data_IF_004735381650
#
_entry.id   IF_004735381650
#
_cell.length_a   1.000
_cell.length_b   1.000
_cell.length_c   1.000
_cell.angle_alpha   90.00
_cell.angle_beta   90.00
_cell.angle_gamma   90.00
#
_symmetry.space_group_name_H-M   'P 1'
#
loop_
_entity.id
_entity.type
_entity.pdbx_description
1 polymer ?
#
# COMPACT_ATOMS: atom_id res chain seq x y z
N UNK A 1 -18.38 -12.15 -11.99
CA UNK A 1 -17.81 -10.38 -11.96
C UNK A 1 -17.73 -10.68 -10.02
N UNK A 2 -18.59 -10.73 -9.13
CA UNK A 2 -18.43 -10.09 -7.79
C UNK A 2 -16.99 -11.22 -7.33
N UNK A 3 -16.82 -12.84 -7.58
CA UNK A 3 -15.86 -13.61 -7.37
C UNK A 3 -14.54 -12.96 -7.86
N UNK A 4 -14.47 -12.63 -9.07
CA UNK A 4 -13.33 -12.12 -9.80
C UNK A 4 -12.88 -10.74 -8.83
N UNK A 5 -14.00 -9.95 -8.62
CA UNK A 5 -13.41 -8.65 -7.78
C UNK A 5 -12.58 -8.65 -6.31
N UNK A 6 -12.95 -10.02 -5.84
CA UNK A 6 -12.82 -10.47 -4.17
C UNK A 6 -11.81 -10.95 -4.31
N UNK A 7 -11.49 -12.06 -5.30
CA UNK A 7 -10.03 -12.59 -5.71
C UNK A 7 -9.01 -11.43 -5.75
N UNK A 8 -9.14 -10.49 -7.20
CA UNK A 8 -8.46 -9.36 -7.40
C UNK A 8 -8.18 -8.66 -6.41
N UNK A 9 -9.08 -8.44 -5.44
CA UNK A 9 -8.98 -7.51 -4.11
C UNK A 9 -7.95 -7.86 -3.23
N UNK A 10 -8.07 -9.22 -2.75
CA UNK A 10 -7.27 -10.11 -2.02
C UNK A 10 -5.63 -9.93 -2.41
N UNK A 11 -5.61 -10.45 -3.50
CA UNK A 11 -4.48 -10.41 -4.84
C UNK A 11 -3.54 -8.92 -4.54
N UNK A 12 -4.48 -7.95 -4.97
CA UNK A 12 -4.12 -6.49 -4.93
C UNK A 12 -3.52 -6.17 -3.84
N UNK A 13 -4.35 -6.58 -2.90
CA UNK A 13 -3.99 -5.40 -1.44
C UNK A 13 -2.64 -6.35 -0.90
N UNK A 14 -2.34 -7.98 -1.05
CA UNK A 14 -0.89 -8.03 -0.66
C UNK A 14 0.01 -7.73 -1.45
N UNK A 15 -0.23 -7.41 -3.29
CA UNK A 15 0.84 -7.11 -3.61
C UNK A 15 1.03 -5.65 -3.57
N UNK A 16 -0.03 -4.80 -3.19
CA UNK A 16 0.36 -3.15 -2.85
C UNK A 16 1.33 -3.28 -1.48
N UNK A 17 0.63 -3.98 -0.38
CA UNK A 17 1.87 -4.01 0.86
C UNK A 17 2.97 -4.76 0.76
N UNK A 18 3.27 -5.76 -0.61
CA UNK A 18 4.51 -6.21 -0.77
C UNK A 18 5.56 -5.10 -1.29
N UNK A 19 4.55 -4.11 -2.26
CA UNK A 19 5.49 -3.10 -3.07
C UNK A 19 6.01 -2.07 -1.85
N UNK A 20 4.66 -1.96 -1.50
CA UNK A 20 5.28 -1.06 -0.31
C UNK A 20 6.41 -1.26 0.83
N UNK A 21 6.40 -2.59 1.21
CA UNK A 21 7.87 -3.16 2.05
C UNK A 21 8.99 -2.99 0.99
N UNK A 22 8.72 -3.44 -0.31
CA UNK A 22 9.89 -3.39 -1.04
C UNK A 22 10.46 -1.99 -1.34
N UNK A 23 9.76 -0.72 -1.73
CA UNK A 23 10.09 0.54 -1.69
C UNK A 23 10.85 0.36 -0.66
N UNK A 24 10.54 0.03 0.37
CA UNK A 24 11.53 0.29 2.16
C UNK A 24 12.44 -0.15 1.93
N UNK A 25 12.95 -1.52 2.15
CA UNK A 25 14.31 -1.77 1.41
C UNK A 25 15.24 -1.83 0.41
N UNK A 26 14.30 -1.10 -0.84
CA UNK A 26 15.18 -0.67 -1.68
C UNK A 26 15.45 0.84 -1.67
N UNK A 27 14.74 1.92 -0.90
CA UNK A 27 15.30 3.31 -0.80
C UNK A 27 15.64 3.32 0.81
N UNK A 28 15.47 2.73 1.78
CA UNK A 28 15.55 2.49 3.47
C UNK A 28 16.55 1.20 3.57
N UNK A 29 17.40 1.87 4.54
CA UNK A 29 18.47 0.57 4.79
C UNK A 29 18.26 -0.56 5.50
N UNK A 30 16.75 -0.44 6.01
CA UNK A 30 16.02 -2.02 6.91
C UNK A 30 14.31 -1.51 6.55
N UNK A 31 13.60 -2.72 6.73
CA UNK A 31 12.22 -2.43 7.03
C UNK A 31 12.19 -1.77 7.76
N UNK A 32 10.78 -0.77 7.72
CA UNK A 32 10.18 0.31 8.42
C UNK A 32 11.01 2.15 8.25
N UNK A 33 12.28 1.73 7.76
CA UNK A 33 12.92 2.49 7.92
C UNK A 33 12.82 3.96 7.11
N UNK A 34 13.03 3.67 5.83
CA UNK A 34 12.29 4.56 4.54
C UNK A 34 10.88 5.42 4.97
N UNK A 35 10.02 4.55 5.21
CA UNK A 35 8.75 4.96 5.16
C UNK A 35 8.80 6.13 6.79
N UNK A 36 9.16 5.62 7.99
CA UNK A 36 9.52 5.96 8.71
C UNK A 36 10.21 7.82 9.13
N UNK A 37 11.30 7.75 8.33
CA UNK A 37 11.80 8.87 7.65
C UNK A 37 10.86 10.09 6.86
N UNK A 38 9.83 9.38 6.21
CA UNK A 38 8.99 10.16 5.42
C UNK A 38 8.14 10.73 5.91
N UNK A 39 7.54 10.05 6.73
CA UNK A 39 6.42 10.34 7.77
C UNK A 39 7.02 11.11 9.10
N UNK A 40 8.00 10.83 9.52
CA UNK A 40 9.03 12.00 10.23
C UNK A 40 9.22 13.28 9.82
N UNK A 41 9.55 13.34 8.66
CA UNK A 41 9.77 14.73 7.80
C UNK A 41 8.20 15.35 7.49
N UNK A 42 7.44 14.57 7.07
CA UNK A 42 6.16 15.37 7.08
C UNK A 42 5.27 15.86 8.32
N UNK A 43 5.52 15.36 9.47
CA UNK A 43 4.71 15.56 10.32
C UNK A 43 5.81 16.65 11.34
N UNK A 44 6.83 16.71 10.87
CA UNK A 44 7.84 17.47 11.71
C UNK A 44 7.60 18.63 10.93
N UNK A 45 7.77 18.54 9.08
CA UNK A 45 7.18 19.71 8.70
C UNK A 45 6.09 20.35 8.77
N UNK A 46 4.61 19.76 9.24
CA UNK A 46 3.40 20.28 9.32
C UNK A 46 3.24 20.68 10.80
N UNK A 47 3.78 19.96 11.57
CA UNK A 47 3.46 20.28 13.04
C UNK A 47 4.38 21.22 13.72
N UNK A 48 5.43 21.51 12.99
CA UNK A 48 6.55 22.06 13.51
C UNK A 48 7.47 21.65 14.57
N UNK A 49 7.11 20.13 14.72
CA UNK A 49 7.64 19.31 15.84
C UNK A 49 9.20 19.01 15.65
N UNK A 50 9.57 18.08 16.27
CA UNK A 50 11.01 17.20 16.25
C UNK A 50 10.94 16.22 16.69
N UNK A 51 10.23 15.29 16.23
CA UNK A 51 9.57 14.29 16.17
C UNK A 51 11.06 12.92 15.75
N UNK A 52 11.60 11.95 16.16
CA UNK A 52 12.09 10.94 15.81
C UNK A 52 11.38 9.83 14.75
N UNK A 53 12.25 9.18 13.95
CA UNK A 53 11.56 8.24 13.01
C UNK A 53 11.23 7.12 14.15
N UNK A 54 12.00 6.61 15.19
CA UNK A 54 11.38 5.68 16.24
C UNK A 54 10.44 6.57 17.36
N UNK A 55 9.50 7.76 17.16
CA UNK A 55 8.38 8.16 17.87
C UNK A 55 7.31 7.36 17.79
N UNK A 56 6.38 7.33 18.79
CA UNK A 56 5.10 6.26 18.54
C UNK A 56 3.92 6.63 17.37
N UNK A 57 4.23 8.10 17.42
CA UNK A 57 3.35 9.20 16.15
C UNK A 57 4.00 8.54 14.95
N UNK A 58 4.87 8.41 14.85
CA UNK A 58 5.56 8.67 13.06
C UNK A 58 5.47 7.08 12.70
N UNK A 59 5.28 5.74 14.09
CA UNK A 59 5.39 4.78 13.55
C UNK A 59 3.92 4.48 13.29
N UNK A 60 2.98 4.79 14.19
CA UNK A 60 1.58 5.40 13.76
C UNK A 60 1.28 5.40 12.42
N UNK A 61 2.21 6.27 11.92
CA UNK A 61 1.61 7.54 10.63
C UNK A 61 1.99 6.12 9.65
N UNK A 62 3.48 5.21 9.40
CA UNK A 62 4.07 4.82 9.02
C UNK A 62 2.55 3.45 8.63
N UNK A 63 2.19 2.67 9.56
CA UNK A 63 1.14 2.00 9.73
C UNK A 63 -0.13 2.48 8.71
N UNK A 64 -0.54 3.26 9.20
CA UNK A 64 -1.73 4.45 7.92
C UNK A 64 -1.23 3.99 7.28
N UNK A 65 -0.42 5.06 6.39
CA UNK A 65 0.33 5.13 4.99
C UNK A 65 0.07 3.39 4.21
N UNK A 66 0.88 2.56 4.92
CA UNK A 66 1.08 1.05 4.39
C UNK A 66 -0.45 0.65 4.41
N UNK A 67 -1.35 0.80 5.20
CA UNK A 67 -2.65 -0.10 5.13
C UNK A 67 -3.49 1.02 3.99
N UNK A 68 -3.19 1.77 3.46
CA UNK A 68 -3.84 2.80 2.96
C UNK A 68 -3.44 2.19 0.93
N UNK A 69 -1.98 1.74 0.86
CA UNK A 69 -1.58 0.97 0.07
C UNK A 69 -2.04 0.10 0.08
N UNK A 70 -2.15 -0.70 0.92
CA UNK A 70 -3.08 -2.12 0.86
C UNK A 70 -4.43 -2.16 0.50
N UNK A 71 -5.46 -1.20 0.90
CA UNK A 71 -6.51 -0.52 1.15
C UNK A 71 -6.40 -0.22 -0.72
N UNK A 72 -5.95 0.42 -1.34
CA UNK A 72 -5.65 1.20 -3.09
C UNK A 72 -5.57 0.14 -3.69
N UNK A 73 -4.14 -1.36 -3.15
CA UNK A 73 -3.63 -2.59 -4.11
C UNK A 73 -4.85 -3.05 -4.34
N UNK A 74 -5.62 -3.30 -3.21
CA UNK A 74 -6.87 -4.22 -3.13
C UNK A 74 -8.12 -3.73 -3.99
N UNK A 75 -8.76 -2.16 -3.95
CA UNK A 75 -9.19 -1.82 -4.67
C UNK A 75 -8.88 -1.90 -6.73
N UNK A 76 -7.63 -1.43 -6.78
CA UNK A 76 -7.20 -1.64 -8.14
C UNK A 76 -7.29 -3.30 -8.62
N UNK A 77 -6.66 -3.97 -7.80
CA UNK A 77 -6.62 -5.28 -8.00
C UNK A 77 -8.27 -6.08 -8.47
N UNK A 78 -9.11 -5.79 -7.46
CA UNK A 78 -10.27 -5.97 -7.99
C UNK A 78 -10.90 -5.44 -9.08
N UNK A 79 -10.95 -4.16 -9.44
CA UNK A 79 -11.17 -3.50 -10.50
C UNK A 79 -10.39 -4.92 -11.98
N UNK A 80 -9.03 -4.60 -11.99
CA UNK A 80 -8.41 -5.46 -13.01
C UNK A 80 -8.71 -6.50 -13.22
N UNK A 81 -9.37 -7.15 -12.31
CA UNK A 81 -9.57 -8.91 -12.28
C UNK A 81 -10.82 -8.54 -12.63
N UNK A 82 -11.94 -7.99 -12.04
CA UNK A 82 -13.05 -7.97 -13.01
C UNK A 82 -13.20 -7.62 -14.82
N UNK A 83 -12.32 -6.71 -14.80
CA UNK A 83 -11.96 -6.05 -16.60
C UNK A 83 -11.10 -7.85 -17.32
N UNK A 84 -10.35 -7.96 -16.57
CA UNK A 84 -9.94 -9.23 -17.27
C UNK A 84 -10.84 -10.55 -17.43
N UNK A 85 -11.63 -10.65 -16.77
CA UNK A 85 -13.23 -11.58 -16.61
C UNK A 85 -13.80 -11.42 -17.63
N UNK A 86 -14.21 -9.64 -17.77
CA UNK A 86 -15.30 -9.45 -18.82
C UNK A 86 -14.86 -9.74 -19.91
N UNK A 87 -13.37 -9.64 -20.20
CA UNK A 87 -12.33 -9.28 -21.51
C UNK A 87 -12.49 -11.16 -22.12
N UNK A 88 -11.92 -11.99 -21.18
CA UNK A 88 -12.43 -13.32 -21.47
C UNK A 88 -13.09 -13.88 -21.44
N UNK A 89 -14.37 -13.52 -20.83
CA UNK A 89 -15.85 -14.14 -21.42
C UNK A 89 -16.63 -13.48 -22.56
N UNK A 90 -16.00 -12.29 -23.34
CA UNK A 90 -16.20 -11.96 -24.63
C UNK A 90 -15.42 -12.51 -25.19
N UNK A 91 -14.21 -13.27 -25.16
CA UNK A 91 -13.40 -13.73 -26.01
C UNK A 91 -14.16 -15.12 -26.27
N UNK A 92 -14.27 -15.99 -25.41
CA UNK A 92 -14.56 -17.05 -25.03
C UNK A 92 -16.26 -17.10 -25.55
N UNK A 93 -16.92 -16.50 -26.43
CA UNK A 93 -18.60 -16.49 -26.69
C UNK A 93 -18.04 -16.23 -28.15
#
# INVERSE_FOLDING_TARGET
MKKAFYVGAIFGGVLGIVVALSMDILLGQSIGSGWSGAVAHDLNHLFKTNLSNHHFIVILGVLVVISFIGLFGSFIGGVFFVMAARLFRMLAK
#
